data_IF_948376560758
#
_entry.id   IF_948376560758
#
_cell.length_a   1.000
_cell.length_b   1.000
_cell.length_c   1.000
_cell.angle_alpha   90.00
_cell.angle_beta   90.00
_cell.angle_gamma   90.00
#
_symmetry.space_group_name_H-M   'P 1'
#
loop_
_entity.id
_entity.type
_entity.pdbx_description
1 polymer ?
#
# COMPACT_ATOMS: atom_id res chain seq x y z
N UNK A 1 -32.71 -20.14 -6.07
CA UNK A 1 -32.78 -21.30 -6.82
C UNK A 1 -32.44 -22.32 -5.71
N UNK A 2 -33.61 -22.61 -5.35
CA UNK A 2 -34.51 -23.66 -3.88
C UNK A 2 -33.79 -25.10 -4.66
N UNK A 3 -32.71 -26.20 -4.17
CA UNK A 3 -32.61 -27.39 -4.44
C UNK A 3 -33.25 -28.28 -4.19
N UNK A 4 -33.95 -28.97 -4.95
CA UNK A 4 -35.42 -30.14 -3.91
C UNK A 4 -34.79 -31.25 -4.84
N UNK A 5 -33.99 -31.68 -5.91
CA UNK A 5 -33.75 -33.10 -6.08
C UNK A 5 -32.59 -34.09 -5.12
N UNK A 6 -32.99 -35.40 -5.30
CA UNK A 6 -31.88 -36.06 -5.28
C UNK A 6 -30.71 -36.21 -5.53
N UNK A 7 -30.49 -35.76 -6.70
CA UNK A 7 -29.33 -35.41 -7.44
C UNK A 7 -28.38 -33.71 -7.51
N UNK A 8 -29.08 -32.92 -6.38
CA UNK A 8 -29.11 -31.58 -6.20
C UNK A 8 -29.41 -30.76 -7.30
N UNK A 9 -30.61 -31.13 -8.50
CA UNK A 9 -30.98 -30.17 -9.48
C UNK A 9 -31.69 -29.64 -9.33
N UNK A 10 -31.89 -28.82 -9.89
CA UNK A 10 -33.26 -28.09 -10.13
C UNK A 10 -34.36 -28.35 -10.29
N UNK A 11 -35.59 -27.46 -10.43
CA UNK A 11 -36.79 -27.88 -10.98
C UNK A 11 -37.17 -27.85 -12.25
N UNK A 12 -35.96 -27.28 -13.24
CA UNK A 12 -35.77 -27.20 -14.43
C UNK A 12 -34.90 -28.34 -15.00
N UNK A 13 -34.13 -29.07 -14.24
CA UNK A 13 -33.19 -30.17 -14.05
C UNK A 13 -31.69 -30.05 -14.23
N UNK A 14 -31.44 -28.34 -14.15
CA UNK A 14 -29.95 -27.88 -13.95
C UNK A 14 -29.27 -28.68 -12.99
N UNK A 15 -28.27 -28.90 -13.02
CA UNK A 15 -27.37 -29.65 -12.45
C UNK A 15 -26.69 -28.21 -12.12
N UNK A 16 -25.47 -28.71 -10.99
CA UNK A 16 -24.50 -27.94 -10.78
C UNK A 16 -23.05 -27.88 -11.43
N UNK A 17 -22.85 -28.80 -12.22
CA UNK A 17 -22.01 -28.86 -13.97
C UNK A 17 -22.70 -27.78 -14.58
N UNK A 18 -23.83 -27.20 -14.61
CA UNK A 18 -24.50 -25.92 -16.03
C UNK A 18 -24.00 -24.94 -15.30
N UNK A 19 -23.84 -25.07 -13.97
CA UNK A 19 -23.13 -23.44 -13.38
C UNK A 19 -21.90 -22.92 -14.26
N UNK A 20 -20.79 -23.58 -14.42
CA UNK A 20 -19.53 -23.56 -14.84
C UNK A 20 -19.84 -23.13 -16.52
N UNK A 21 -20.31 -23.69 -17.17
CA UNK A 21 -21.13 -23.05 -18.50
C UNK A 21 -21.58 -21.87 -18.58
N UNK A 22 -22.79 -21.64 -17.95
CA UNK A 22 -23.27 -20.20 -17.43
C UNK A 22 -22.58 -19.11 -16.87
N UNK A 23 -21.65 -19.35 -15.88
CA UNK A 23 -20.77 -18.41 -15.59
C UNK A 23 -19.97 -18.14 -16.68
N UNK A 24 -19.24 -18.69 -17.33
CA UNK A 24 -18.01 -18.86 -18.75
C UNK A 24 -18.94 -17.80 -19.62
N UNK A 25 -20.27 -18.32 -19.95
CA UNK A 25 -21.21 -17.19 -21.18
C UNK A 25 -21.64 -15.94 -20.54
N UNK A 26 -21.48 -15.54 -18.80
CA UNK A 26 -21.43 -14.27 -18.43
C UNK A 26 -20.55 -13.50 -18.58
N UNK A 27 -19.08 -13.81 -19.14
CA UNK A 27 -17.92 -12.91 -18.85
C UNK A 27 -18.11 -12.42 -19.64
N UNK A 28 -18.45 -12.81 -21.43
CA UNK A 28 -18.41 -11.51 -22.61
C UNK A 28 -19.93 -10.61 -22.09
N UNK A 29 -20.84 -11.48 -21.50
CA UNK A 29 -22.16 -10.31 -21.31
C UNK A 29 -21.80 -9.19 -20.69
N UNK A 30 -20.95 -9.54 -19.19
CA UNK A 30 -20.64 -8.28 -18.42
C UNK A 30 -19.80 -7.78 -18.91
N UNK A 31 -18.90 -7.54 -20.36
CA UNK A 31 -18.58 -6.58 -20.56
C UNK A 31 -19.28 -5.52 -21.72
N UNK A 32 -20.67 -5.99 -21.85
CA UNK A 32 -21.20 -5.11 -22.77
C UNK A 32 -22.53 -4.76 -21.63
N UNK A 33 -22.31 -4.04 -20.53
CA UNK A 33 -22.90 -3.10 -19.49
C UNK A 33 -24.11 -2.34 -20.30
N UNK A 34 -24.31 -2.03 -21.52
CA UNK A 34 -25.27 -1.11 -21.88
C UNK A 34 -26.32 -2.49 -22.93
N UNK A 35 -25.89 -3.41 -22.96
CA UNK A 35 -27.07 -4.03 -23.81
C UNK A 35 -28.13 -4.65 -23.11
N UNK A 36 -29.29 -4.78 -23.77
CA UNK A 36 -30.04 -5.17 -23.19
C UNK A 36 -30.33 -6.15 -22.59
N UNK A 37 -29.68 -7.67 -22.70
CA UNK A 37 -29.33 -9.05 -22.11
C UNK A 37 -28.74 -8.71 -20.75
N UNK A 38 -27.52 -7.85 -20.66
CA UNK A 38 -27.19 -7.48 -19.30
C UNK A 38 -28.17 -7.03 -18.20
N UNK A 39 -28.63 -6.03 -19.18
CA UNK A 39 -29.84 -5.59 -18.12
C UNK A 39 -31.16 -6.24 -17.51
N UNK A 40 -31.59 -6.85 -18.49
CA UNK A 40 -32.47 -8.17 -18.16
C UNK A 40 -32.01 -9.27 -17.22
N UNK A 41 -30.64 -9.40 -17.20
CA UNK A 41 -30.21 -10.52 -16.24
C UNK A 41 -29.70 -9.88 -14.93
N UNK A 42 -29.01 -8.57 -15.00
CA UNK A 42 -29.46 -7.44 -13.52
C UNK A 42 -30.25 -7.98 -12.91
N UNK A 43 -31.64 -7.48 -13.63
CA UNK A 43 -33.09 -7.33 -13.42
C UNK A 43 -33.80 -8.69 -12.57
N UNK A 44 -33.19 -9.91 -13.42
CA UNK A 44 -33.38 -11.29 -12.82
C UNK A 44 -32.29 -11.31 -11.54
N UNK A 45 -31.31 -10.85 -10.98
CA UNK A 45 -30.71 -10.86 -10.01
C UNK A 45 -29.35 -11.65 -10.36
N UNK A 46 -28.90 -11.84 -11.34
CA UNK A 46 -27.48 -12.21 -11.86
C UNK A 46 -26.60 -11.95 -10.55
N UNK A 47 -26.52 -10.53 -10.24
CA UNK A 47 -25.80 -10.55 -8.72
C UNK A 47 -25.76 -11.16 -7.51
N UNK A 48 -26.84 -11.45 -7.24
CA UNK A 48 -26.94 -12.35 -6.04
C UNK A 48 -26.91 -14.05 -6.49
N UNK A 49 -27.16 -14.29 -7.81
CA UNK A 49 -26.24 -15.22 -8.29
C UNK A 49 -24.64 -15.41 -8.18
N UNK A 50 -24.24 -14.13 -8.40
CA UNK A 50 -22.69 -14.25 -9.15
C UNK A 50 -22.08 -14.24 -7.13
N UNK A 51 -22.60 -13.62 -6.23
CA UNK A 51 -22.56 -13.76 -5.06
C UNK A 51 -22.47 -14.84 -4.04
N UNK A 52 -22.91 -15.77 -4.57
CA UNK A 52 -24.02 -17.20 -3.95
C UNK A 52 -22.49 -17.65 -4.66
N UNK A 53 -22.09 -17.97 -6.25
CA UNK A 53 -20.62 -18.65 -6.60
C UNK A 53 -19.72 -18.37 -6.12
N UNK A 54 -19.33 -17.08 -5.85
CA UNK A 54 -17.73 -16.27 -5.25
C UNK A 54 -17.88 -17.33 -3.63
N UNK A 55 -19.19 -17.40 -2.77
CA UNK A 55 -19.36 -18.25 -1.62
C UNK A 55 -18.72 -19.94 -1.80
N UNK A 56 -19.75 -19.99 -2.66
CA UNK A 56 -19.78 -22.04 -2.76
C UNK A 56 -19.02 -22.74 -3.81
N UNK A 57 -18.33 -22.13 -4.71
CA UNK A 57 -18.37 -22.27 -6.62
C UNK A 57 -17.17 -23.30 -6.34
N UNK A 58 -16.24 -23.34 -4.86
CA UNK A 58 -14.98 -24.28 -4.78
C UNK A 58 -15.56 -25.88 -4.04
N UNK A 59 -17.13 -25.70 -3.41
CA UNK A 59 -17.52 -26.80 -2.81
C UNK A 59 -18.28 -27.66 -4.01
N UNK A 60 -18.41 -26.91 -5.26
CA UNK A 60 -19.43 -27.58 -6.00
C UNK A 60 -18.51 -28.64 -6.97
N UNK A 61 -17.14 -27.89 -7.29
CA UNK A 61 -16.61 -29.21 -8.52
C UNK A 61 -15.58 -30.27 -7.56
N UNK A 62 -15.19 -29.97 -6.12
CA UNK A 62 -14.61 -30.88 -5.39
C UNK A 62 -15.50 -32.04 -5.54
N UNK A 63 -17.24 -32.12 -4.97
CA UNK A 63 -17.64 -33.35 -4.38
C UNK A 63 -17.93 -34.83 -5.57
N UNK A 64 -17.86 -34.33 -6.60
CA UNK A 64 -17.73 -35.76 -7.06
C UNK A 64 -16.80 -36.57 -8.35
N UNK A 65 -15.96 -36.29 -8.19
CA UNK A 65 -14.49 -36.76 -8.76
C UNK A 65 -14.23 -38.43 -8.01
N UNK A 66 -14.74 -39.35 -8.22
CA UNK A 66 -14.52 -40.03 -7.35
C UNK A 66 -12.73 -41.21 -7.67
N UNK A 67 -12.15 -40.18 -8.33
CA UNK A 67 -11.04 -39.86 -8.92
C UNK A 67 -10.07 -39.86 -8.06
N UNK A 68 -9.54 -40.64 -6.77
CA UNK A 68 -8.44 -40.45 -5.90
C UNK A 68 -6.91 -40.11 -6.89
N UNK A 69 -7.01 -38.85 -7.52
CA UNK A 69 -6.08 -38.05 -7.78
C UNK A 69 -5.28 -37.99 -6.04
N UNK A 70 -3.55 -38.33 -6.36
CA UNK A 70 -2.87 -37.96 -5.32
C UNK A 70 -2.73 -36.49 -4.56
N UNK A 71 -3.45 -36.35 -3.53
CA UNK A 71 -3.05 -34.81 -3.02
C UNK A 71 -1.98 -33.86 -3.88
N UNK A 72 -1.15 -34.49 -4.00
CA UNK A 72 0.01 -33.82 -4.64
C UNK A 72 -0.17 -33.05 -6.19
N UNK A 73 -0.74 -34.46 -6.73
CA UNK A 73 -1.20 -34.25 -8.34
C UNK A 73 -2.13 -33.06 -8.19
N UNK A 74 -3.31 -32.95 -7.17
CA UNK A 74 -4.18 -32.25 -7.61
C UNK A 74 -3.95 -30.68 -7.06
N UNK A 75 -2.82 -30.68 -5.70
CA UNK A 75 -1.88 -29.22 -5.90
C UNK A 75 -1.44 -28.47 -6.85
N UNK A 76 -0.80 -30.05 -7.88
CA UNK A 76 0.03 -29.10 -9.03
C UNK A 76 -1.09 -28.56 -10.27
N UNK A 77 -1.93 -29.74 -10.51
CA UNK A 77 -3.00 -29.11 -11.34
C UNK A 77 -3.99 -27.82 -10.80
N UNK A 78 -3.86 -27.12 -9.38
CA UNK A 78 -4.72 -26.28 -8.81
C UNK A 78 -3.78 -24.81 -8.89
N UNK A 79 -2.67 -25.21 -8.94
CA UNK A 79 -1.81 -24.17 -9.20
C UNK A 79 -1.56 -23.13 -10.38
N UNK A 80 -2.63 -24.20 -11.38
CA UNK A 80 -3.06 -23.33 -13.10
C UNK A 80 -4.16 -23.10 -13.27
N UNK A 81 -5.07 -23.28 -12.50
CA UNK A 81 -6.85 -23.25 -12.50
C UNK A 81 -7.10 -21.91 -11.77
N UNK A 82 -7.87 -21.11 -12.22
CA UNK A 82 -8.75 -20.03 -11.19
C UNK A 82 -8.93 -20.31 -10.01
N UNK A 83 -8.93 -19.38 -9.24
CA UNK A 83 -9.33 -19.55 -7.81
C UNK A 83 -10.71 -19.76 -8.48
N UNK A 84 -11.77 -20.18 -7.20
CA UNK A 84 -13.02 -20.74 -7.78
C UNK A 84 -13.71 -19.68 -7.22
N UNK A 85 -13.63 -18.68 -7.02
CA UNK A 85 -14.03 -17.29 -6.70
C UNK A 85 -13.72 -16.48 -7.78
N UNK A 86 -12.80 -16.12 -8.72
CA UNK A 86 -12.10 -15.33 -9.20
C UNK A 86 -13.15 -15.19 -10.78
N UNK A 87 -13.45 -16.34 -11.48
CA UNK A 87 -14.17 -16.07 -12.59
C UNK A 87 -15.85 -15.34 -12.25
N UNK A 88 -16.44 -15.20 -11.46
CA UNK A 88 -17.63 -14.82 -10.60
C UNK A 88 -17.22 -13.15 -10.29
N UNK A 89 -16.22 -13.24 -9.55
CA UNK A 89 -15.43 -11.80 -9.21
C UNK A 89 -15.05 -11.12 -10.74
N UNK A 90 -14.69 -11.58 -11.68
CA UNK A 90 -14.26 -10.78 -12.73
C UNK A 90 -15.41 -10.22 -13.48
N UNK A 91 -16.49 -11.22 -13.80
CA UNK A 91 -17.91 -10.57 -14.18
C UNK A 91 -18.53 -9.23 -13.54
N UNK A 92 -18.25 -9.02 -12.45
CA UNK A 92 -18.87 -8.49 -10.99
C UNK A 92 -18.04 -7.10 -11.73
N UNK A 93 -16.75 -7.22 -11.38
CA UNK A 93 -15.82 -6.52 -12.37
C UNK A 93 -16.01 -5.82 -13.42
N UNK A 94 -16.00 -6.17 -14.11
CA UNK A 94 -16.16 -6.23 -15.72
C UNK A 94 -17.36 -5.16 -15.48
N UNK A 95 -18.65 -5.84 -15.24
CA UNK A 95 -19.63 -5.05 -15.18
C UNK A 95 -19.46 -3.39 -14.71
N UNK A 96 -18.65 -3.68 -12.81
CA UNK A 96 -18.74 -2.44 -12.53
C UNK A 96 -17.52 -1.61 -12.64
N UNK A 97 -16.59 -2.04 -14.06
CA UNK A 97 -15.79 -1.08 -14.63
C UNK A 97 -16.03 -0.53 -16.32
N UNK A 98 -17.00 -1.11 -16.66
CA UNK A 98 -17.52 -0.86 -18.00
C UNK A 98 -18.61 -0.06 -18.07
N UNK A 99 -19.44 0.22 -16.72
CA UNK A 99 -20.67 1.05 -16.90
C UNK A 99 -19.73 2.21 -16.41
N UNK A 100 -20.35 3.48 -16.88
CA UNK A 100 -20.14 5.09 -16.52
C UNK A 100 -20.16 5.81 -15.28
N UNK A 101 -19.21 6.56 -14.49
CA UNK A 101 -19.13 6.85 -13.33
C UNK A 101 -20.66 7.65 -12.52
N UNK A 102 -21.86 7.09 -13.37
CA UNK A 102 -23.21 7.79 -12.75
C UNK A 102 -23.99 6.44 -13.31
N UNK A 103 -24.37 5.83 -11.78
CA UNK A 103 -25.09 4.95 -11.33
C UNK A 103 -26.45 5.02 -12.45
N UNK A 104 -26.90 4.19 -12.88
CA UNK A 104 -28.07 4.11 -13.78
C UNK A 104 -28.91 3.27 -12.49
N UNK A 105 -30.59 2.98 -13.13
CA UNK A 105 -30.96 2.13 -11.94
C UNK A 105 -30.64 0.44 -12.54
N UNK A 106 -29.94 0.32 -13.56
CA UNK A 106 -29.04 -0.72 -13.39
C UNK A 106 -28.49 -1.14 -12.47
N UNK A 107 -26.91 -0.28 -12.10
CA UNK A 107 -25.69 -0.44 -11.49
C UNK A 107 -26.70 -0.06 -10.00
N UNK A 108 -27.32 0.86 -9.75
CA UNK A 108 -28.20 0.90 -8.32
C UNK A 108 -28.35 -0.55 -8.19
N UNK A 109 -29.25 -1.28 -8.74
CA UNK A 109 -29.47 -2.45 -8.77
C UNK A 109 -28.21 -3.74 -8.02
N UNK A 110 -27.38 -3.53 -9.07
CA UNK A 110 -25.90 -4.51 -8.78
C UNK A 110 -25.30 -3.99 -7.90
N UNK A 111 -25.56 -2.81 -6.87
CA UNK A 111 -25.12 -2.95 -5.67
C UNK A 111 -25.56 -2.87 -4.73
N UNK A 112 -27.16 -2.80 -4.76
CA UNK A 112 -28.11 -3.14 -4.07
C UNK A 112 -28.49 -4.70 -3.58
N UNK A 113 -28.17 -5.67 -4.42
CA UNK A 113 -27.95 -6.91 -4.23
C UNK A 113 -26.77 -8.02 -4.42
N UNK A 114 -25.73 -6.86 -4.35
CA UNK A 114 -24.14 -7.37 -3.84
C UNK A 114 -24.12 -7.05 -2.41
N UNK A 115 -24.26 -5.99 -1.86
CA UNK A 115 -23.89 -5.30 -0.33
C UNK A 115 -24.54 -6.48 0.71
N UNK A 116 -25.58 -7.09 0.53
CA UNK A 116 -25.52 -7.62 1.77
C UNK A 116 -24.63 -9.32 1.59
N UNK A 117 -24.21 -9.22 0.79
CA UNK A 117 -23.35 -10.62 0.36
C UNK A 117 -21.77 -9.86 0.54
N UNK A 118 -21.16 -8.65 0.69
CA UNK A 118 -19.65 -8.38 0.50
C UNK A 118 -19.14 -8.59 1.81
N UNK A 119 -19.76 -8.82 2.82
CA UNK A 119 -18.91 -8.80 4.11
C UNK A 119 -18.58 -10.56 4.15
N UNK A 120 -19.44 -11.54 3.77
CA UNK A 120 -19.59 -12.99 3.46
C UNK A 120 -18.63 -13.39 2.69
N UNK A 121 -18.25 -12.81 1.35
CA UNK A 121 -17.60 -12.71 0.40
C UNK A 121 -16.02 -12.21 0.81
N UNK A 122 -16.55 -11.56 1.22
CA UNK A 122 -14.68 -10.96 1.88
C UNK A 122 -13.68 -11.98 3.05
N UNK A 123 -15.10 -12.84 4.18
CA UNK A 123 -14.82 -14.03 5.08
C UNK A 123 -14.21 -15.32 4.22
N UNK A 124 -14.94 -15.15 2.75
CA UNK A 124 -14.49 -16.49 1.86
C UNK A 124 -13.55 -16.25 1.52
N UNK A 125 -12.44 -15.01 0.82
CA UNK A 125 -11.80 -14.52 0.09
C UNK A 125 -10.61 -15.26 1.52
N UNK A 126 -10.72 -14.51 2.96
CA UNK A 126 -9.78 -14.43 3.89
C UNK A 126 -9.22 -16.09 4.13
N UNK A 127 -10.59 -16.95 4.68
CA UNK A 127 -10.89 -18.03 5.39
C UNK A 127 -9.88 -19.09 3.83
N UNK A 128 -10.25 -18.65 2.73
CA UNK A 128 -9.88 -19.63 1.87
C UNK A 128 -9.68 -18.53 0.25
N UNK A 129 -8.35 -18.53 0.38
CA UNK A 129 -7.44 -17.89 -0.73
C UNK A 129 -7.21 -18.34 -1.98
N UNK A 130 -6.88 -19.77 -1.61
CA UNK A 130 -6.82 -20.80 -2.93
C UNK A 130 -5.65 -20.63 -3.23
N UNK A 131 -5.21 -20.08 -4.30
CA UNK A 131 -3.65 -19.82 -5.17
C UNK A 131 -3.65 -18.77 -5.64
N UNK A 132 -4.91 -18.03 -4.45
CA UNK A 132 -4.30 -16.31 -4.96
C UNK A 132 -2.94 -15.67 -4.76
N UNK A 133 -2.29 -16.07 -3.73
CA UNK A 133 -1.37 -15.72 -2.67
C UNK A 133 -0.19 -16.55 -3.31
N UNK A 134 -0.05 -17.32 -4.28
CA UNK A 134 1.42 -17.97 -4.85
C UNK A 134 2.06 -16.66 -5.68
N UNK A 135 3.01 -16.93 -5.25
CA UNK A 135 4.09 -15.39 -6.34
C UNK A 135 4.11 -16.25 -7.49
N UNK A 136 3.18 -16.10 -8.25
CA UNK A 136 2.60 -16.20 -9.91
C UNK A 136 2.42 -15.02 -10.70
N UNK A 137 2.95 -14.73 -11.19
CA UNK A 137 2.64 -13.10 -11.87
C UNK A 137 1.14 -13.45 -12.45
N UNK A 138 0.63 -14.78 -12.70
CA UNK A 138 -0.78 -14.80 -13.75
C UNK A 138 -1.99 -15.10 -12.39
N UNK A 139 -1.19 -14.53 -10.82
CA UNK A 139 -2.45 -14.54 -10.09
C UNK A 139 -2.81 -12.72 -9.29
N UNK A 140 -1.63 -12.28 -10.80
CA UNK A 140 -1.87 -10.46 -10.04
C UNK A 140 -3.35 -9.97 -10.29
N UNK A 141 -4.38 -10.42 -11.17
CA UNK A 141 -5.34 -9.88 -11.39
C UNK A 141 -6.26 -10.36 -10.45
N UNK A 142 -6.23 -11.99 -9.67
CA UNK A 142 -7.03 -12.30 -8.43
C UNK A 142 -6.46 -11.42 -7.58
N UNK A 143 -5.42 -10.99 -7.09
CA UNK A 143 -4.68 -10.52 -5.76
C UNK A 143 -5.37 -8.63 -5.99
N UNK A 144 -5.65 -7.91 -7.48
CA UNK A 144 -6.08 -7.01 -7.87
C UNK A 144 -7.68 -6.91 -7.49
N UNK A 145 -8.52 -7.99 -7.50
CA UNK A 145 -9.85 -8.20 -7.61
C UNK A 145 -10.75 -7.44 -6.80
N UNK A 146 -10.11 -8.16 -5.71
CA UNK A 146 -11.26 -7.62 -4.25
C UNK A 146 -10.82 -5.72 -4.25
N UNK A 147 -9.89 -5.00 -4.13
CA UNK A 147 -9.46 -3.83 -3.74
C UNK A 147 -10.07 -3.35 -5.14
N UNK A 148 -10.52 -3.74 -6.10
CA UNK A 148 -10.47 -2.87 -7.69
C UNK A 148 -11.93 -2.82 -7.73
N UNK A 149 -12.74 -3.87 -7.52
CA UNK A 149 -14.38 -4.33 -7.27
C UNK A 149 -14.48 -3.27 -5.87
N UNK A 150 -13.73 -2.66 -4.88
CA UNK A 150 -14.29 -2.10 -3.93
C UNK A 150 -14.17 -0.54 -4.43
N UNK A 151 -13.04 -0.31 -4.67
CA UNK A 151 -13.28 1.38 -5.49
C UNK A 151 -13.93 1.79 -6.50
N UNK A 152 -14.79 0.62 -7.30
CA UNK A 152 -15.35 1.00 -8.34
C UNK A 152 -16.77 1.17 -7.57
N UNK A 153 -17.14 0.15 -6.92
CA UNK A 153 -18.36 -0.03 -6.41
C UNK A 153 -18.51 1.38 -5.18
N UNK A 154 -17.67 1.83 -4.65
CA UNK A 154 -17.84 3.38 -4.22
C UNK A 154 -17.60 4.73 -5.33
N UNK A 155 -17.11 4.39 -6.52
CA UNK A 155 -17.31 5.52 -7.37
C UNK A 155 -18.79 5.41 -7.77
N UNK A 156 -19.49 4.43 -7.72
CA UNK A 156 -20.99 4.38 -8.24
C UNK A 156 -22.25 4.88 -7.16
N UNK A 157 -21.30 4.43 -5.86
CA UNK A 157 -22.28 5.08 -4.69
C UNK A 157 -21.17 4.88 -3.79
N UNK A 158 -20.83 5.86 -3.30
CA UNK A 158 -20.02 6.27 -1.86
C UNK A 158 -20.32 5.95 -0.79
N UNK A 159 -21.94 5.38 -0.81
CA UNK A 159 -22.43 4.84 0.55
C UNK A 159 -21.74 3.48 0.77
N UNK A 160 -21.35 2.75 0.02
CA UNK A 160 -20.63 1.53 -0.12
C UNK A 160 -19.62 1.68 0.91
N UNK A 161 -18.84 2.86 0.74
CA UNK A 161 -17.41 3.46 1.73
C UNK A 161 -17.99 2.54 3.25
N UNK A 162 -19.37 2.73 3.74
CA UNK A 162 -19.75 2.70 4.97
C UNK A 162 -19.98 0.84 5.30
N UNK A 163 -20.33 -0.08 4.13
CA UNK A 163 -19.55 -1.51 4.69
C UNK A 163 -18.25 -1.88 4.95
N UNK A 164 -17.64 -0.91 3.89
CA UNK A 164 -16.22 -1.49 4.08
C UNK A 164 -15.41 -0.86 5.42
N UNK A 165 -16.00 0.28 5.82
CA UNK A 165 -15.43 0.70 7.16
C UNK A 165 -16.41 0.17 8.57
N UNK A 166 -16.78 -1.01 8.23
CA UNK A 166 -17.35 -1.80 9.21
C UNK A 166 -16.81 -2.55 10.21
N UNK A 167 -16.68 -2.40 11.75
CA UNK A 167 -15.46 -3.19 12.46
C UNK A 167 -14.87 -4.88 11.77
N UNK A 168 -16.06 -5.23 11.42
CA UNK A 168 -16.39 -6.91 11.46
C UNK A 168 -15.90 -7.58 9.38
N UNK A 169 -15.94 -5.87 8.86
CA UNK A 169 -15.64 -6.18 7.34
C UNK A 169 -13.93 -6.26 7.40
N UNK A 170 -13.52 -7.44 5.97
CA UNK A 170 -12.61 -7.54 6.35
C UNK A 170 -11.93 -7.02 4.86
N UNK A 171 -12.52 -6.33 3.83
CA UNK A 171 -11.65 -5.79 2.93
C UNK A 171 -10.21 -5.25 2.99
N UNK A 172 -10.29 -4.06 4.25
CA UNK A 172 -9.01 -4.10 4.00
C UNK A 172 -7.89 -4.98 4.87
N UNK A 173 -8.49 -5.95 5.60
CA UNK A 173 -7.55 -7.46 5.92
C UNK A 173 -7.11 -7.76 3.98
N UNK A 174 -8.15 -8.20 3.72
CA UNK A 174 -7.80 -9.01 2.44
C UNK A 174 -6.78 -8.45 1.37
N UNK A 175 -7.30 -7.09 1.02
CA UNK A 175 -6.56 -5.83 0.60
C UNK A 175 -4.82 -5.97 1.06
N UNK A 176 -4.87 -5.54 1.92
CA UNK A 176 -3.65 -5.47 2.98
C UNK A 176 -2.60 -7.13 2.51
N UNK A 177 -3.33 -8.48 2.46
CA UNK A 177 -2.64 -9.71 2.32
C UNK A 177 -2.45 -9.59 0.89
N UNK A 178 -3.26 -9.36 0.00
CA UNK A 178 -3.39 -9.25 -1.12
C UNK A 178 -1.95 -8.39 -1.72
N UNK A 179 -1.92 -6.90 -1.13
CA UNK A 179 -0.97 -6.63 -1.16
C UNK A 179 0.46 -7.39 -0.79
N UNK A 180 0.38 -7.67 0.41
CA UNK A 180 2.23 -8.46 0.64
C UNK A 180 2.63 -9.65 0.40
N UNK A 181 1.56 -10.14 -0.85
CA UNK A 181 1.73 -11.13 -1.90
C UNK A 181 1.86 -10.24 -3.37
N UNK A 182 2.13 -9.38 -3.52
CA UNK A 182 1.83 -8.91 -4.92
C UNK A 182 2.80 -9.42 -5.46
N UNK A 183 2.75 -9.72 -6.86
CA UNK A 183 3.71 -9.46 -7.85
C UNK A 183 4.00 -8.76 -9.15
N UNK A 184 3.08 -7.99 -9.42
CA UNK A 184 3.18 -7.23 -10.51
C UNK A 184 2.89 -5.72 -10.26
N UNK A 185 3.55 -4.59 -10.46
CA UNK A 185 2.93 -2.93 -10.56
C UNK A 185 1.44 -2.86 -10.70
N UNK A 186 0.51 -3.69 -10.87
CA UNK A 186 -0.87 -3.38 -10.84
C UNK A 186 -1.49 -3.93 -9.78
N UNK A 187 -1.13 -5.13 -9.64
CA UNK A 187 -1.65 -5.63 -7.79
C UNK A 187 -1.26 -5.01 -6.56
N UNK A 188 0.15 -4.49 -6.63
CA UNK A 188 0.36 -3.48 -5.58
C UNK A 188 0.04 -2.44 -5.84
N UNK A 189 -0.53 -1.69 -7.03
CA UNK A 189 -0.78 -0.02 -6.62
C UNK A 189 -2.25 -0.02 -6.57
N UNK A 190 -3.08 -1.64 -7.16
CA UNK A 190 -4.61 -0.81 -7.14
C UNK A 190 -4.82 -1.31 -5.40
N UNK A 191 -4.10 -2.52 -4.96
CA UNK A 191 -4.59 -2.95 -3.16
C UNK A 191 -4.08 -1.84 -2.11
N UNK A 192 -2.50 -0.97 -2.71
CA UNK A 192 -1.93 0.10 -1.75
C UNK A 192 -2.58 1.57 -1.93
N UNK A 193 -3.57 1.75 -3.65
CA UNK A 193 -4.22 2.43 -3.35
C UNK A 193 -5.25 2.79 -2.40
N UNK A 194 -6.35 1.77 -2.20
CA UNK A 194 -7.39 1.76 -1.66
C UNK A 194 -7.03 1.76 -0.17
N UNK A 195 -6.13 0.91 0.78
CA UNK A 195 -6.04 1.23 1.54
C UNK A 195 -5.13 2.45 2.00
N UNK A 196 -4.60 3.11 1.04
CA UNK A 196 -4.04 4.36 1.09
C UNK A 196 -4.69 5.46 1.57
N UNK A 197 -6.31 5.04 0.48
CA UNK A 197 -6.96 5.97 0.88
C UNK A 197 -8.12 6.09 2.28
N UNK A 198 -7.77 4.84 3.36
CA UNK A 198 -8.00 4.82 4.14
C UNK A 198 -7.22 5.80 5.82
N UNK A 199 -5.67 5.37 5.01
CA UNK A 199 -4.93 6.08 5.76
C UNK A 199 -4.34 7.56 6.19
N UNK A 200 -4.60 8.04 4.67
CA UNK A 200 -4.21 9.21 4.37
C UNK A 200 -4.93 10.03 4.09
N UNK A 201 -5.59 11.23 4.21
CA UNK A 201 -6.60 12.11 3.88
C UNK A 201 -5.89 12.60 2.69
N UNK A 202 -5.04 12.98 2.04
CA UNK A 202 -4.47 13.16 0.77
C UNK A 202 -4.77 12.46 -0.02
N UNK A 203 -5.00 11.39 0.13
CA UNK A 203 -5.21 10.19 -0.68
C UNK A 203 -6.89 9.81 -1.05
N UNK A 204 -7.36 10.42 -0.29
CA UNK A 204 -9.11 9.88 0.23
C UNK A 204 -9.38 10.84 -1.55
N UNK A 205 -9.98 9.91 -2.39
CA UNK A 205 -10.73 10.29 -3.67
C UNK A 205 -11.16 11.21 -3.36
N UNK A 206 -11.49 11.84 -4.67
CA UNK A 206 -12.17 13.30 -4.64
C UNK A 206 -13.75 13.22 -4.19
N UNK A 207 -14.25 11.89 -5.47
CA UNK A 207 -16.04 11.38 -5.00
C UNK A 207 -15.76 10.87 -3.68
N UNK A 208 -14.74 10.55 -3.19
CA UNK A 208 -15.71 10.24 -1.69
C UNK A 208 -15.45 11.43 -0.35
N UNK A 209 -14.94 12.50 -1.03
CA UNK A 209 -14.97 13.91 -0.38
C UNK A 209 -16.28 14.34 0.48
N UNK A 210 -17.39 14.35 -0.25
CA UNK A 210 -18.08 14.88 -0.53
C UNK A 210 -19.35 13.64 0.75
N UNK A 211 -19.61 12.12 0.72
CA UNK A 211 -19.73 11.58 1.88
C UNK A 211 -18.65 11.37 3.09
N UNK A 212 -17.65 11.15 2.55
CA UNK A 212 -17.11 11.85 4.33
C UNK A 212 -17.07 12.77 5.17
N UNK A 213 -17.92 13.71 4.48
CA UNK A 213 -18.08 15.03 5.18
C UNK A 213 -19.18 14.78 6.34
N UNK A 214 -19.99 13.87 5.71
CA UNK A 214 -21.37 13.32 6.63
C UNK A 214 -21.07 12.14 7.43
N UNK A 215 -19.92 11.12 7.12
CA UNK A 215 -19.58 9.88 7.19
C UNK A 215 -18.34 9.96 7.44
N UNK A 216 -17.67 10.45 8.60
CA UNK A 216 -16.44 10.44 8.66
C UNK A 216 -15.71 8.77 9.03
N UNK A 217 -14.37 8.33 8.45
CA UNK A 217 -13.93 7.17 8.25
C UNK A 217 -13.74 6.80 9.76
N UNK A 218 -13.64 5.60 10.30
CA UNK A 218 -13.03 5.18 11.55
C UNK A 218 -11.33 5.68 12.05
N UNK A 219 -11.07 5.80 13.43
CA UNK A 219 -10.06 6.61 13.57
C UNK A 219 -8.72 5.76 13.44
N UNK A 220 -7.36 6.04 13.02
CA UNK A 220 -6.72 5.20 12.55
C UNK A 220 -6.11 3.74 13.73
N UNK A 221 -6.13 4.24 15.10
CA UNK A 221 -6.29 3.55 16.37
C UNK A 221 -7.37 1.98 16.33
N UNK A 222 -8.24 2.12 15.02
CA UNK A 222 -9.26 1.39 14.59
C UNK A 222 -9.19 0.45 13.16
N UNK A 223 -8.37 1.37 12.54
CA UNK A 223 -7.98 0.93 10.87
C UNK A 223 -6.94 -0.21 11.15
N UNK A 224 -5.80 0.72 11.83
CA UNK A 224 -4.73 -0.23 11.47
C UNK A 224 -4.20 -1.96 12.01
N UNK A 225 -4.79 -1.98 13.00
CA UNK A 225 -5.37 -3.59 13.43
C UNK A 225 -5.98 -4.44 12.90
N UNK A 226 -7.04 -3.80 11.88
CA UNK A 226 -7.60 -4.36 10.63
C UNK A 226 -6.83 -4.69 9.46
N UNK A 227 -6.17 -3.92 8.89
CA UNK A 227 -5.50 -3.62 8.02
C UNK A 227 -3.78 -4.62 8.60
N UNK A 228 -3.49 -4.76 9.29
CA UNK A 228 -2.23 -4.81 9.59
C UNK A 228 -2.39 -6.82 9.83
N UNK A 229 -3.85 -7.18 10.17
CA UNK A 229 -4.39 -8.72 10.45
C UNK A 229 -4.02 -9.53 9.25
N UNK A 230 -3.88 -8.50 7.89
CA UNK A 230 -3.46 -9.53 6.64
C UNK A 230 -2.05 -9.49 6.64
N UNK A 231 -1.54 -9.22 7.32
CA UNK A 231 0.44 -9.45 7.99
C UNK A 231 0.45 -10.95 8.45
N UNK A 232 -0.40 -10.68 9.72
CA UNK A 232 -0.57 -11.63 10.67
C UNK A 232 -1.21 -13.29 10.29
N UNK A 233 -1.26 -13.51 8.93
CA UNK A 233 -1.41 -15.13 8.77
C UNK A 233 -0.38 -15.35 7.78
N UNK A 234 -0.03 -16.82 7.56
CA UNK A 234 0.54 -16.71 5.96
C UNK A 234 0.55 -17.96 6.46
N UNK A 235 0.33 -18.97 4.50
CA UNK A 235 0.52 -19.97 4.47
C UNK A 235 2.05 -20.86 4.27
N UNK A 236 1.93 -21.73 4.18
CA UNK A 236 2.92 -22.62 4.19
C UNK A 236 3.13 -23.34 2.78
N UNK A 237 4.24 -23.16 2.09
CA UNK A 237 4.38 -23.21 0.42
C UNK A 237 4.11 -24.84 0.21
N UNK A 238 3.55 -25.80 1.04
CA UNK A 238 2.79 -27.12 0.41
C UNK A 238 1.91 -27.82 1.75
N UNK A 239 1.09 -26.58 2.12
CA UNK A 239 -0.54 -27.14 2.42
C UNK A 239 -1.27 -26.14 3.01
N UNK A 240 -2.38 -26.08 3.73
CA UNK A 240 -3.49 -25.56 3.63
C UNK A 240 -3.34 -24.88 5.63
N UNK A 241 -2.18 -25.37 6.14
CA UNK A 241 -1.91 -24.68 7.12
C UNK A 241 -1.12 -23.21 7.84
N UNK A 242 -2.56 -23.03 8.06
CA UNK A 242 -2.48 -21.39 8.60
C UNK A 242 -1.46 -21.21 9.92
N UNK A 243 -0.20 -20.46 9.50
CA UNK A 243 0.32 -19.95 10.53
C UNK A 243 0.24 -18.71 11.17
N UNK A 244 0.40 -18.34 12.39
CA UNK A 244 0.07 -17.33 13.04
C UNK A 244 1.48 -16.25 12.97
N UNK A 245 1.85 -15.12 12.99
CA UNK A 245 2.73 -14.28 12.97
C UNK A 245 2.22 -13.33 14.26
N UNK A 246 3.71 -13.38 15.37
CA UNK A 246 3.37 -12.46 16.00
C UNK A 246 3.59 -11.06 15.66
N UNK A 247 3.73 -9.94 16.15
CA UNK A 247 3.34 -8.52 16.17
C UNK A 247 4.89 -8.06 15.32
N UNK A 248 5.80 -8.81 15.78
CA UNK A 248 7.24 -8.43 14.81
C UNK A 248 7.19 -9.38 13.86
N UNK A 249 7.32 -10.65 14.06
CA UNK A 249 7.71 -11.16 12.27
C UNK A 249 6.31 -10.67 11.20
N UNK A 250 5.01 -10.36 11.96
CA UNK A 250 4.24 -9.31 11.24
C UNK A 250 4.97 -8.14 10.25
N UNK A 251 5.87 -6.77 11.20
CA UNK A 251 6.33 -6.06 10.90
C UNK A 251 7.34 -6.41 9.61
N UNK A 252 8.39 -7.91 10.36
CA UNK A 252 9.34 -7.65 9.37
C UNK A 252 8.55 -8.27 8.04
N UNK A 253 7.74 -9.21 8.07
CA UNK A 253 7.29 -9.46 6.63
C UNK A 253 6.50 -8.38 5.96
N UNK A 254 5.83 -7.56 6.86
CA UNK A 254 5.65 -6.00 5.85
C UNK A 254 7.06 -4.88 5.38
N UNK A 255 7.76 -5.34 6.33
CA UNK A 255 9.31 -4.72 5.48
C UNK A 255 10.27 -5.50 4.35
N UNK A 256 9.58 -6.41 4.63
CA UNK A 256 9.99 -7.18 3.24
C UNK A 256 9.46 -7.19 2.11
N UNK A 257 7.78 -7.26 2.25
CA UNK A 257 6.88 -7.21 1.06
C UNK A 257 7.14 -5.93 0.11
N UNK A 258 7.38 -5.15 1.10
CA UNK A 258 7.30 -3.64 0.76
C UNK A 258 9.13 -3.27 -0.11
N UNK A 259 9.93 -3.89 0.18
CA UNK A 259 11.69 -4.29 -0.25
C UNK A 259 11.01 -4.87 -1.48
N UNK A 260 10.79 -6.16 -1.51
CA UNK A 260 10.32 -6.83 -2.71
C UNK A 260 9.56 -5.97 -3.90
N UNK A 261 8.15 -4.91 -3.24
CA UNK A 261 7.43 -4.40 -3.83
C UNK A 261 8.54 -2.62 -4.49
N UNK A 262 9.53 -2.77 -3.74
CA UNK A 262 10.44 -1.33 -4.70
C UNK A 262 11.47 -2.21 -5.82
N UNK A 263 11.99 -3.54 -5.59
CA UNK A 263 12.60 -4.30 -6.80
C UNK A 263 11.67 -4.61 -7.90
N UNK A 264 10.40 -4.79 -8.19
CA UNK A 264 9.17 -4.55 -8.79
C UNK A 264 8.94 -3.71 -9.43
N UNK A 265 9.14 -2.55 -9.19
CA UNK A 265 8.31 -0.99 -9.81
C UNK A 265 9.54 -0.62 -10.03
N UNK A 266 10.75 -1.18 -9.64
CA UNK A 266 12.39 -0.32 -10.56
C UNK A 266 12.11 -0.39 -12.09
N UNK A 267 11.45 -1.65 -12.40
CA UNK A 267 11.20 -1.73 -13.98
C UNK A 267 10.55 -1.08 -14.83
N UNK A 268 9.62 -0.28 -13.99
CA UNK A 268 8.88 0.80 -14.46
C UNK A 268 9.21 1.70 -14.79
N UNK A 269 8.85 2.54 -15.99
CA UNK A 269 9.47 3.49 -16.24
C UNK A 269 8.29 4.57 -15.91
N UNK A 270 7.01 3.87 -14.92
CA UNK A 270 6.06 5.42 -14.43
C UNK A 270 6.43 5.92 -13.37
N UNK A 271 6.70 6.86 -13.21
CA UNK A 271 6.43 7.53 -11.96
C UNK A 271 5.52 7.31 -10.58
N UNK A 272 4.07 6.68 -11.88
CA UNK A 272 3.25 6.64 -10.45
C UNK A 272 3.23 5.57 -9.88
N UNK A 273 3.81 4.48 -10.17
CA UNK A 273 4.21 3.10 -9.21
C UNK A 273 4.88 3.20 -7.89
N UNK A 274 6.40 3.80 -8.42
CA UNK A 274 6.71 4.25 -7.14
C UNK A 274 6.38 5.44 -6.26
N UNK A 275 5.46 6.20 -6.89
CA UNK A 275 5.14 7.41 -5.92
C UNK A 275 3.55 6.60 -4.54
N UNK A 276 3.30 5.59 -5.84
CA UNK A 276 1.70 4.97 -4.75
C UNK A 276 2.32 4.35 -4.06
N UNK A 277 3.40 3.29 -4.11
CA UNK A 277 4.31 2.45 -3.27
C UNK A 277 4.98 3.05 -1.94
N UNK A 278 5.20 4.07 -2.39
CA UNK A 278 6.41 5.27 -1.11
C UNK A 278 5.47 6.05 -0.63
N UNK A 279 4.05 6.01 -1.11
CA UNK A 279 3.24 7.18 -0.39
C UNK A 279 2.57 5.77 0.48
N UNK A 280 1.94 4.95 0.20
CA UNK A 280 1.54 3.95 0.58
C UNK A 280 2.58 3.44 2.12
N UNK A 281 3.73 3.03 2.17
CA UNK A 281 4.01 2.99 2.92
C UNK A 281 4.53 3.98 4.26
N UNK A 282 4.78 4.98 4.05
CA UNK A 282 4.60 6.32 4.69
C UNK A 282 3.68 6.33 5.33
N UNK A 283 2.27 6.35 4.12
CA UNK A 283 1.04 6.34 5.00
C UNK A 283 1.35 5.01 6.13
N UNK A 284 1.46 4.27 6.12
CA UNK A 284 1.48 3.13 7.12
C UNK A 284 2.44 3.00 8.55
N UNK A 285 3.37 4.09 7.94
CA UNK A 285 4.48 4.37 9.22
C UNK A 285 3.74 5.53 10.08
N UNK A 286 3.09 6.57 9.58
CA UNK A 286 2.73 7.52 10.43
C UNK A 286 2.00 7.88 11.44
N UNK A 287 0.53 6.19 11.41
CA UNK A 287 0.22 5.69 12.89
C UNK A 287 1.26 4.69 13.64
N UNK A 288 1.91 3.84 12.63
CA UNK A 288 2.48 2.77 13.47
C UNK A 288 3.32 3.69 14.77
N UNK A 289 3.93 4.75 14.90
CA UNK A 289 4.42 5.61 15.59
C UNK A 289 3.78 5.30 17.18
N UNK A 290 2.41 5.23 17.07
CA UNK A 290 1.36 4.85 18.73
C UNK A 290 0.75 3.90 18.48
N UNK A 291 0.16 3.53 17.35
CA UNK A 291 -0.51 2.35 17.18
C UNK A 291 0.04 0.77 17.15
N UNK A 292 0.74 0.63 16.28
CA UNK A 292 1.58 -0.68 15.91
C UNK A 292 3.38 -0.38 16.04
N UNK A 293 3.34 0.12 17.08
CA UNK A 293 4.98 0.16 17.60
C UNK A 293 5.95 -0.90 16.74
N UNK A 294 5.66 -2.30 16.81
CA UNK A 294 6.63 -3.13 15.76
C UNK A 294 7.16 -2.67 14.43
N UNK A 295 6.45 -1.83 13.94
CA UNK A 295 6.40 -1.55 12.40
C UNK A 295 7.68 -0.84 12.49
N UNK A 296 7.58 0.19 13.20
CA UNK A 296 8.53 1.59 13.16
C UNK A 296 10.20 0.40 13.86
N UNK A 297 10.23 -0.13 14.40
CA UNK A 297 10.94 -0.85 15.23
C UNK A 297 11.40 -1.72 14.57
N UNK A 298 10.60 -2.26 13.04
CA UNK A 298 11.32 -3.28 12.07
C UNK A 298 11.89 -2.38 10.98
N UNK A 299 11.00 -1.49 10.83
CA UNK A 299 12.14 -1.06 9.51
C UNK A 299 13.56 -0.25 9.90
N UNK A 300 13.46 0.64 11.45
CA UNK A 300 14.87 0.91 11.62
C UNK A 300 16.15 0.27 12.16
N UNK A 301 15.57 -1.32 12.48
CA UNK A 301 16.36 -2.79 12.31
C UNK A 301 16.75 -3.33 10.75
N UNK A 302 15.69 -3.17 10.12
CA UNK A 302 15.97 -3.59 9.21
C UNK A 302 17.22 -3.07 7.91
N UNK A 303 17.78 -4.16 7.09
CA UNK A 303 19.46 -4.17 6.40
C UNK A 303 18.54 -3.93 5.19
N UNK A 304 17.92 -4.30 5.10
CA UNK A 304 17.50 -3.93 3.93
C UNK A 304 16.86 -3.26 3.14
N UNK A 305 15.87 -2.46 4.00
CA UNK A 305 14.88 -1.50 3.39
C UNK A 305 15.43 0.09 2.95
N UNK A 306 16.72 0.26 3.72
CA UNK A 306 17.51 1.48 3.82
C UNK A 306 18.04 1.17 2.02
N UNK A 307 18.91 0.52 1.96
CA UNK A 307 19.12 0.48 0.61
C UNK A 307 18.37 0.68 -0.61
N UNK A 308 17.15 -0.02 -0.60
CA UNK A 308 15.49 -0.24 -1.39
C UNK A 308 15.82 1.27 -1.36
N UNK A 309 14.90 1.81 -0.43
CA UNK A 309 14.46 3.06 -0.77
C UNK A 309 15.62 3.94 -1.47
N UNK A 310 17.30 3.76 -0.95
CA UNK A 310 18.05 4.94 -1.53
C UNK A 310 17.83 4.70 -3.16
N UNK A 311 18.40 3.44 -3.43
CA UNK A 311 18.14 2.71 -4.81
C UNK A 311 16.72 3.35 -5.28
N UNK A 312 15.26 3.20 -4.76
CA UNK A 312 14.08 3.82 -5.25
C UNK A 312 13.96 5.34 -5.53
N UNK A 313 15.39 6.04 -4.82
CA UNK A 313 15.34 7.28 -4.37
C UNK A 313 15.94 7.87 -5.75
N UNK A 314 17.17 7.39 -5.89
CA UNK A 314 17.96 7.48 -7.21
C UNK A 314 17.05 7.03 -8.86
N UNK A 315 16.32 5.95 -8.76
CA UNK A 315 15.60 5.98 -9.72
C UNK A 315 13.98 7.08 -9.68
N UNK A 316 13.70 7.57 -8.65
CA UNK A 316 13.03 8.82 -8.40
C UNK A 316 13.43 10.16 -9.63
N UNK A 317 14.74 10.06 -8.85
CA UNK A 317 15.85 11.26 -9.76
C UNK A 317 15.84 11.35 -10.92
N UNK A 318 15.91 10.07 -11.26
CA UNK A 318 16.18 9.64 -12.89
C UNK A 318 14.92 10.28 -13.78
N UNK A 319 13.78 9.71 -13.14
CA UNK A 319 12.27 10.34 -13.57
C UNK A 319 12.03 11.37 -13.42
N UNK A 320 12.62 12.63 -12.26
CA UNK A 320 12.09 14.00 -12.11
C UNK A 320 10.64 13.28 -11.24
N UNK A 321 10.83 12.56 -10.80
CA UNK A 321 9.24 12.10 -9.86
C UNK A 321 9.55 12.44 -8.75
N UNK A 322 9.48 14.03 -8.67
CA UNK A 322 9.26 14.85 -7.11
C UNK A 322 9.05 14.49 -5.81
N UNK A 323 7.62 14.01 -5.85
CA UNK A 323 6.76 13.37 -5.28
C UNK A 323 7.39 11.84 -4.47
N UNK A 324 7.69 11.20 -5.30
CA UNK A 324 8.13 9.79 -4.96
C UNK A 324 9.64 10.65 -4.23
N UNK A 325 10.70 10.68 -4.92
CA UNK A 325 11.93 11.34 -4.13
C UNK A 325 11.21 11.93 -2.46
N UNK A 326 10.62 13.05 -2.36
CA UNK A 326 10.18 13.64 -1.14
C UNK A 326 9.57 12.60 -0.22
N UNK A 327 8.55 11.70 -1.15
CA UNK A 327 7.90 11.01 -0.07
C UNK A 327 9.10 10.09 0.72
N UNK A 328 9.99 9.53 0.06
CA UNK A 328 11.44 8.85 -0.02
C UNK A 328 11.90 9.49 1.71
N UNK A 329 12.24 11.28 1.41
CA UNK A 329 12.69 11.78 2.17
C UNK A 329 12.18 11.53 3.33
N UNK A 330 10.90 11.61 3.27
CA UNK A 330 9.98 11.63 4.93
C UNK A 330 10.11 10.60 5.22
N UNK A 331 9.97 9.50 4.60
CA UNK A 331 10.15 7.89 5.44
C UNK A 331 11.75 8.12 6.51
N UNK A 332 12.72 9.12 5.68
CA UNK A 332 13.80 8.87 6.76
C UNK A 332 13.82 9.97 7.77
N UNK A 333 13.12 10.96 7.49
CA UNK A 333 12.92 11.76 8.63
C UNK A 333 11.77 11.11 9.83
N UNK A 334 11.14 10.30 9.11
CA UNK A 334 9.73 9.86 9.81
C UNK A 334 10.13 8.68 11.18
N UNK A 335 11.09 8.04 10.89
CA UNK A 335 11.36 7.13 11.33
C UNK A 335 12.19 7.50 12.47
N UNK A 336 12.64 8.53 12.78
CA UNK A 336 13.89 9.15 13.99
C UNK A 336 12.58 9.87 15.04
N UNK A 337 11.85 10.56 14.47
CA UNK A 337 11.32 11.83 15.19
C UNK A 337 10.48 10.82 16.42
N UNK A 338 9.92 9.56 16.14
CA UNK A 338 9.11 8.86 17.11
C UNK A 338 9.55 8.54 18.36
N UNK A 339 10.77 8.44 18.12
CA UNK A 339 11.70 7.30 19.06
C UNK A 339 13.10 8.46 19.59
N UNK A 340 12.57 9.81 19.23
CA UNK A 340 13.49 10.75 20.39
C UNK A 340 13.99 10.39 21.82
N UNK A 341 13.61 9.46 22.57
CA UNK A 341 13.95 9.04 24.09
C UNK A 341 14.94 7.72 23.95
N UNK A 342 15.96 7.26 23.17
CA UNK A 342 16.47 5.90 22.90
C UNK A 342 17.33 6.35 21.58
N UNK A 343 18.57 7.01 22.44
CA UNK A 343 20.08 6.94 21.65
C UNK A 343 20.49 6.24 21.07
N UNK A 344 20.20 4.64 21.19
CA UNK A 344 20.40 3.17 20.70
C UNK A 344 20.23 3.28 19.55
N UNK A 345 18.77 3.54 19.55
CA UNK A 345 18.08 3.42 17.96
C UNK A 345 18.02 4.40 17.19
N UNK A 346 18.73 5.73 17.61
CA UNK A 346 19.01 6.56 16.34
C UNK A 346 20.24 6.41 15.65
N UNK A 347 21.08 5.72 16.53
CA UNK A 347 22.05 5.12 16.39
C UNK A 347 22.48 3.93 15.55
N UNK A 348 21.20 2.92 15.47
CA UNK A 348 21.18 1.92 14.36
C UNK A 348 20.63 2.66 13.44
N UNK A 349 19.90 3.30 13.53
CA UNK A 349 19.48 3.77 12.22
C UNK A 349 20.37 4.35 11.54
N UNK A 350 20.71 5.62 11.81
CA UNK A 350 22.10 6.68 11.16
C UNK A 350 23.22 5.57 10.82
N UNK A 351 23.67 4.58 11.25
CA UNK A 351 24.52 3.71 10.96
C UNK A 351 23.62 2.86 9.58
N UNK A 352 22.38 2.16 9.64
CA UNK A 352 22.42 2.13 8.20
C UNK A 352 22.26 3.23 7.30
N UNK A 353 21.62 4.15 7.66
CA UNK A 353 21.78 5.22 6.30
C UNK A 353 23.03 5.39 5.89
N UNK A 354 24.02 5.83 6.85
CA UNK A 354 25.32 5.77 6.39
C UNK A 354 25.64 4.35 5.05
N UNK A 355 25.66 2.91 5.84
CA UNK A 355 25.72 1.84 5.18
C UNK A 355 25.06 1.69 3.81
N UNK A 356 23.60 1.93 3.42
CA UNK A 356 22.74 1.77 2.57
C UNK A 356 23.24 3.27 1.74
N UNK A 357 23.97 4.14 1.92
CA UNK A 357 24.49 5.26 0.59
C UNK A 357 23.75 6.00 0.51
N UNK A 358 23.02 6.67 1.53
CA UNK A 358 22.16 7.56 1.73
C UNK A 358 22.58 9.15 1.36
N UNK A 359 23.61 9.09 1.98
CA UNK A 359 24.46 10.36 1.80
C UNK A 359 24.79 10.73 0.24
N UNK A 360 25.42 9.59 -0.03
CA UNK A 360 25.90 9.78 -1.45
C UNK A 360 24.63 10.08 -2.74
N UNK A 361 23.74 9.08 -2.33
CA UNK A 361 22.36 9.92 -2.79
C UNK A 361 21.95 11.43 -3.01
N UNK A 362 21.87 12.02 -1.64
CA UNK A 362 21.60 13.10 -1.35
C UNK A 362 23.05 13.85 -2.08
N UNK A 363 23.91 13.99 -2.41
CA UNK A 363 25.20 14.37 -3.24
C UNK A 363 25.28 14.57 -4.45
N UNK A 364 25.07 12.81 -5.03
CA UNK A 364 24.45 12.66 -6.49
C UNK A 364 23.34 13.53 -7.13
N UNK A 365 22.17 13.52 -5.84
CA UNK A 365 21.02 14.60 -6.63
C UNK A 365 20.86 15.81 -5.91
N UNK A 366 21.81 16.35 -5.55
CA UNK A 366 21.80 17.95 -4.84
C UNK A 366 20.71 18.80 -5.49
N UNK A 367 20.86 18.80 -6.92
CA UNK A 367 20.28 20.16 -8.18
C UNK A 367 18.81 19.57 -8.02
N UNK A 368 18.40 18.48 -7.95
CA UNK A 368 17.21 17.87 -7.72
C UNK A 368 16.79 18.00 -6.28
N UNK A 369 17.43 17.59 -5.34
CA UNK A 369 16.82 17.67 -3.87
C UNK A 369 16.17 19.16 -3.64
N UNK A 370 17.44 20.35 -4.28
CA UNK A 370 16.84 21.72 -4.30
C UNK A 370 15.56 22.39 -5.51
N UNK A 371 15.26 21.23 -5.91
CA UNK A 371 13.89 21.58 -7.03
C UNK A 371 13.00 21.44 -6.17
N UNK A 372 13.11 20.23 -5.56
CA UNK A 372 11.79 19.46 -4.85
C UNK A 372 11.33 20.31 -3.66
N UNK A 373 10.13 20.80 -4.13
CA UNK A 373 9.72 21.89 -3.31
C UNK A 373 9.88 21.90 -1.75
N UNK A 374 9.67 20.90 -0.81
CA UNK A 374 10.04 20.35 0.23
C UNK A 374 11.04 19.91 0.75
N UNK A 375 12.23 19.85 -0.50
CA UNK A 375 13.52 19.25 -0.30
C UNK A 375 14.51 19.59 0.84
N UNK A 376 14.75 20.98 0.78
CA UNK A 376 15.76 21.93 1.33
C UNK A 376 15.14 22.03 3.19
N UNK A 377 13.49 21.74 3.27
CA UNK A 377 13.00 21.81 4.22
C UNK A 377 13.12 20.51 4.91
N UNK A 378 12.98 19.25 4.24
CA UNK A 378 13.35 17.85 4.97
C UNK A 378 14.49 17.91 5.51
N UNK A 379 15.56 18.16 4.53
CA UNK A 379 17.06 17.45 4.40
C UNK A 379 17.31 18.81 5.43
N UNK A 380 16.63 19.73 5.79
CA UNK A 380 17.41 20.40 7.18
C UNK A 380 16.88 19.80 8.55
N UNK A 381 15.75 19.12 8.33
CA UNK A 381 14.93 18.01 10.09
C UNK A 381 16.27 17.30 10.05
N UNK A 382 16.22 16.47 8.65
CA UNK A 382 17.21 15.07 8.48
C UNK A 382 18.60 16.00 9.43
N UNK A 383 19.15 16.88 9.28
CA UNK A 383 20.54 17.39 9.46
C UNK A 383 20.52 17.78 10.96
N UNK A 384 19.04 18.46 11.24
CA UNK A 384 18.82 18.40 13.25
C UNK A 384 19.02 17.43 13.62
N UNK A 385 18.24 16.30 13.29
CA UNK A 385 18.14 14.87 14.14
C UNK A 385 19.56 14.16 14.08
N UNK A 386 20.45 14.28 13.04
CA UNK A 386 22.01 13.68 13.17
C UNK A 386 22.29 14.66 13.97
N UNK A 387 22.26 15.50 14.41
CA UNK A 387 22.98 16.91 14.96
C UNK A 387 22.68 16.46 16.86
N UNK A 388 21.33 16.04 16.76
CA UNK A 388 20.79 15.86 18.03
C UNK A 388 21.24 14.82 18.67
N UNK A 389 21.56 13.61 17.87
CA UNK A 389 21.98 12.41 18.31
C UNK A 389 23.37 12.46 18.32
N UNK A 390 24.22 13.10 17.54
CA UNK A 390 25.80 12.94 17.33
C UNK A 390 26.82 12.42 18.62
N UNK A 391 26.12 13.22 19.63
CA UNK A 391 27.02 12.99 20.89
C UNK A 391 27.07 11.81 21.44
N UNK A 392 25.76 10.81 20.98
CA UNK A 392 25.47 9.92 21.68
C UNK A 392 25.64 8.84 20.73
N UNK A 393 26.14 8.91 19.34
CA UNK A 393 26.58 7.68 18.60
C UNK A 393 27.55 7.08 19.42
N UNK A 394 27.61 5.28 18.79
CA UNK A 394 28.56 4.79 19.03
C UNK A 394 29.54 4.80 18.01
N UNK A 395 31.11 4.29 18.23
CA UNK A 395 32.14 4.92 17.68
C UNK A 395 32.38 4.15 16.09
N UNK A 396 31.31 3.24 15.79
CA UNK A 396 30.90 2.52 14.89
C UNK A 396 30.26 3.21 13.81
N UNK A 397 29.26 4.33 14.17
CA UNK A 397 28.56 5.15 13.66
C UNK A 397 29.09 6.06 13.21
N UNK A 398 30.18 6.74 14.33
CA UNK A 398 31.13 8.00 13.93
C UNK A 398 32.04 7.51 12.94
N UNK A 399 32.64 6.87 12.71
CA UNK A 399 33.58 6.23 11.78
C UNK A 399 32.82 6.30 10.44
N UNK A 400 31.63 5.44 10.72
CA UNK A 400 30.76 5.29 9.16
C UNK A 400 30.38 6.67 8.14
N UNK A 401 29.64 7.47 9.48
CA UNK A 401 29.31 9.38 9.47
C UNK A 401 31.03 9.88 8.65
N UNK A 402 31.93 10.02 9.26
CA UNK A 402 33.03 10.44 8.51
C UNK A 402 33.58 9.96 7.56
N UNK A 403 33.38 8.57 6.98
CA UNK A 403 33.41 7.81 5.60
C UNK A 403 32.87 8.46 4.74
N UNK A 404 31.61 8.85 4.76
CA UNK A 404 30.36 9.23 4.18
C UNK A 404 29.56 10.37 4.26
N UNK A 405 29.90 11.00 5.42
CA UNK A 405 28.89 12.00 5.13
C UNK A 405 30.02 13.36 5.18
N UNK A 406 30.12 12.94 3.06
CA UNK A 406 30.86 13.72 1.97
C UNK A 406 29.91 14.68 1.52
N UNK A 407 29.76 16.34 1.67
CA UNK A 407 29.03 17.40 0.67
C UNK A 407 29.71 18.58 -0.23
N UNK A 408 30.82 18.17 -1.10
CA UNK A 408 31.38 19.42 -1.87
C UNK A 408 30.42 19.78 -2.83
N UNK A 409 29.25 19.26 -3.21
CA UNK A 409 28.20 19.69 -4.46
C UNK A 409 27.25 19.81 -3.70
N UNK A 410 26.66 19.48 -2.86
CA UNK A 410 25.31 19.94 -1.82
C UNK A 410 26.05 21.11 -1.26
N UNK A 411 26.92 20.96 -0.73
CA UNK A 411 27.57 22.45 0.10
C UNK A 411 27.28 23.94 -0.68
N UNK A 412 27.71 23.42 -1.51
CA UNK A 412 28.34 24.69 -2.73
C UNK A 412 27.01 24.59 -3.53
N UNK A 413 26.13 24.40 -3.68
CA UNK A 413 24.44 24.33 -4.25
C UNK A 413 23.79 25.15 -2.80
N UNK A 414 23.87 25.18 -1.46
CA UNK A 414 23.02 25.37 -0.80
C UNK A 414 23.49 26.67 0.01
N UNK A 415 24.81 27.06 -0.04
CA UNK A 415 25.48 28.67 -0.10
C UNK A 415 24.45 29.49 -1.05
N UNK A 416 23.83 30.44 -0.20
CA UNK A 416 22.59 31.23 -1.03
C UNK A 416 23.55 32.25 -1.42
N UNK A 417 23.13 33.09 -2.54
CA UNK A 417 23.66 33.70 -2.98
C UNK A 417 23.36 35.30 -2.22
N UNK A 418 22.96 35.77 -1.32
CA UNK A 418 23.14 36.54 -0.15
C UNK A 418 22.38 35.90 1.21
N UNK A 419 23.08 36.49 2.23
CA UNK A 419 22.87 36.06 3.25
C UNK A 419 21.52 36.64 3.91
N UNK A 420 20.34 35.80 4.50
CA UNK A 420 19.18 36.62 4.58
C UNK A 420 19.46 37.55 5.97
N UNK A 421 18.35 38.40 5.80
CA UNK A 421 18.75 39.81 6.97
C UNK A 421 17.89 38.98 8.18
N UNK A 422 17.99 39.92 9.07
CA UNK A 422 17.74 39.37 10.35
C UNK A 422 16.25 39.70 10.48
N UNK A 423 15.59 40.16 9.69
CA UNK A 423 14.29 40.44 9.44
C UNK A 423 13.58 38.92 8.74
N UNK A 424 14.27 38.81 7.31
CA UNK A 424 13.64 37.77 6.70
C UNK A 424 13.65 36.37 7.85
N UNK A 425 15.17 35.85 8.50
CA UNK A 425 14.92 35.09 9.69
C UNK A 425 13.58 35.64 10.27
N UNK A 426 13.68 36.36 11.29
CA UNK A 426 12.18 36.46 11.96
C UNK A 426 11.06 36.45 11.63
N UNK A 427 11.05 36.44 10.06
CA UNK A 427 9.57 36.33 9.65
C UNK A 427 9.47 34.84 9.19
N UNK A 428 10.68 34.45 9.08
CA UNK A 428 10.32 32.65 9.05
C UNK A 428 10.16 31.82 10.11
N UNK A 429 10.90 32.35 11.01
CA UNK A 429 10.86 31.81 12.59
C UNK A 429 9.56 32.20 13.23
N UNK A 430 8.30 32.95 12.80
CA UNK A 430 7.49 33.48 13.06
C UNK A 430 6.39 32.85 12.41
N UNK A 431 6.46 31.96 11.30
CA UNK A 431 6.01 31.36 10.56
C UNK A 431 4.79 31.95 9.72
N UNK A 432 4.25 31.55 8.26
CA UNK A 432 3.30 32.66 7.58
C UNK A 432 2.00 32.02 7.47
N UNK A 433 0.59 32.41 8.05
CA UNK A 433 -0.17 31.83 7.90
C UNK A 433 -0.95 31.31 9.08
N UNK A 434 -2.33 30.52 9.05
CA UNK A 434 -2.77 30.18 10.66
C UNK A 434 -2.29 29.04 11.39
N UNK A 435 -0.94 28.49 10.59
CA UNK A 435 -0.57 27.53 11.41
C UNK A 435 0.73 27.71 12.10
N UNK A 436 1.19 29.19 11.76
CA UNK A 436 2.45 29.88 12.98
C UNK A 436 3.61 28.79 12.38
N UNK A 437 4.10 27.69 11.05
CA UNK A 437 4.64 26.95 10.56
C UNK A 437 5.66 27.86 9.17
N UNK A 438 7.11 27.89 8.90
CA UNK A 438 6.93 28.69 7.45
C UNK A 438 6.78 27.25 6.40
N UNK A 439 5.93 27.66 5.56
CA UNK A 439 6.00 27.21 4.22
C UNK A 439 6.69 26.45 3.73
N UNK A 440 6.52 25.08 3.29
CA UNK A 440 7.54 24.16 3.09
C UNK A 440 8.32 24.44 1.61
N UNK A 441 7.86 25.65 0.77
CA UNK A 441 8.53 25.82 -0.21
C UNK A 441 9.29 27.55 0.28
N UNK A 442 9.61 27.58 1.44
CA UNK A 442 10.47 28.76 1.72
C UNK A 442 11.51 28.86 1.33
N UNK A 443 12.24 29.55 0.60
CA UNK A 443 13.40 29.69 0.24
C UNK A 443 14.44 29.66 1.00
N UNK A 444 14.24 30.37 2.70
CA UNK A 444 14.97 30.21 3.97
C UNK A 444 15.35 28.96 4.00
N UNK A 445 14.29 27.38 3.96
CA UNK A 445 14.96 26.62 3.98
C UNK A 445 16.06 26.11 3.29
N UNK A 446 16.65 26.54 2.41
CA UNK A 446 17.97 26.49 1.70
C UNK A 446 19.18 26.93 2.89
N UNK A 447 19.04 28.15 3.37
CA UNK A 447 19.92 28.69 4.32
C UNK A 447 20.24 28.16 5.58
N UNK A 448 18.96 27.63 6.23
CA UNK A 448 18.50 26.46 7.66
C UNK A 448 19.44 25.15 7.22
N UNK A 449 19.22 24.28 5.89
CA UNK A 449 19.83 23.25 5.73
C UNK A 449 21.46 23.50 5.54
N UNK A 450 21.61 24.73 5.10
CA UNK A 450 23.56 24.86 4.48
C UNK A 450 24.13 25.40 6.10
N UNK A 451 23.37 26.16 6.58
CA UNK A 451 23.94 26.25 8.55
C UNK A 451 24.05 24.70 9.03
N UNK A 452 22.91 24.14 8.92
CA UNK A 452 22.63 22.62 9.80
C UNK A 452 23.93 21.61 9.13
N UNK A 453 24.20 22.07 7.97
CA UNK A 453 25.08 21.17 7.32
C UNK A 453 26.44 21.61 7.50
N UNK A 454 26.89 22.66 7.30
CA UNK A 454 28.25 23.39 7.94
C UNK A 454 28.53 22.46 9.59
N UNK A 455 27.63 22.81 10.70
CA UNK A 455 27.31 22.57 11.97
C UNK A 455 27.77 20.84 12.21
N UNK A 456 26.88 20.05 11.33
CA UNK A 456 27.13 18.78 11.41
C UNK A 456 28.26 18.27 11.12
N UNK A 457 29.00 18.99 9.82
CA UNK A 457 30.18 18.76 9.79
C UNK A 457 31.29 18.89 10.26
N UNK A 458 31.68 20.42 11.21
CA UNK A 458 32.40 20.12 11.81
C UNK A 458 31.92 19.40 13.16
N UNK A 459 31.02 19.38 13.74
CA UNK A 459 30.88 17.80 14.48
C UNK A 459 30.88 16.86 14.26
N UNK A 460 30.96 16.24 13.15
CA UNK A 460 31.61 14.97 12.50
C UNK A 460 33.19 15.24 12.65
N UNK A 461 33.71 15.83 11.94
CA UNK A 461 35.28 16.18 12.29
C UNK A 461 35.72 16.22 13.41
N UNK A 462 35.16 16.62 14.34
CA UNK A 462 35.58 17.00 15.91
C UNK A 462 35.65 15.81 16.71
N UNK A 463 34.80 14.53 15.94
CA UNK A 463 35.03 13.45 17.06
C UNK A 463 36.72 12.48 16.49
N UNK A 464 37.44 13.09 15.68
CA UNK A 464 38.77 12.63 15.53
C UNK A 464 39.75 13.07 17.06
N UNK A 465 39.19 13.22 17.97
CA UNK A 465 39.83 13.45 19.30
C UNK A 465 39.46 12.40 19.98
#
# INVERSE_FOLDING_TARGET
MKIVGFNNESIEGDTMWDASCVIENLVPVSRDTKGEVWRRLVDAGVFTGLTFAVLNFGTILTRNDDVHMAQDEAEAHGQFLPSAWSIPMEIMLNASSLCGNTATATEKKMIADLRPQWGDMMRRLWSQPMYSLLPNENRAAERGMAAHLAMRLTVLDPSFLSELAKPSDLTLTVCFRNWMHATSSLDIAVNSTLICSFLDEQHVPRYWKSYLASHPLPSLRHLIPRIVRGATVYYVEHGPRERKRNPQQAAEAIVGAFVSHLSTVAHSTEPSDLNSELSFFRALLLPSKTDYRALSKAVAESTTVWPALVQAMRRAHQLEAEHAYWTGLQIFFGILHPLDTQGEFADVVIAHWARSGFFELLEESADFLLEVTAGPMTLSFILGVIQEFISRLGADTCLLLRQHFRFPNLSAKLVPSTQPTARQQMAFMRGSGDTGRPRADDPMWRYVASEGLVKLTEDVERLQG
#
